data_IF_938724915205
#
_entry.id   IF_938724915205
#
_cell.length_a   1.000
_cell.length_b   1.000
_cell.length_c   1.000
_cell.angle_alpha   90.00
_cell.angle_beta   90.00
_cell.angle_gamma   90.00
#
_symmetry.space_group_name_H-M   'P 1'
#
loop_
_entity.id
_entity.type
_entity.pdbx_description
1 polymer ?
#
# COMPACT_ATOMS: atom_id res chain seq x y z
N UNK A 1 -12.16 -11.30 11.70
CA UNK A 1 -13.08 -11.31 10.56
C UNK A 1 -12.33 -10.62 9.49
N UNK A 2 -11.84 -11.01 8.30
CA UNK A 2 -11.04 -10.44 7.62
C UNK A 2 -11.46 -9.71 6.86
N UNK A 3 -12.98 -9.51 6.72
CA UNK A 3 -13.74 -9.16 5.83
C UNK A 3 -13.86 -7.50 5.81
N UNK A 4 -12.87 -6.49 6.49
CA UNK A 4 -12.70 -5.00 6.10
C UNK A 4 -11.69 -4.65 5.68
N UNK A 5 -10.35 -5.41 4.83
CA UNK A 5 -9.25 -5.08 4.21
C UNK A 5 -8.99 -4.87 2.71
N UNK A 6 -9.93 -3.72 2.70
CA UNK A 6 -9.73 -2.16 1.28
C UNK A 6 -8.46 -2.71 0.95
N UNK A 7 -8.18 -3.41 -0.37
CA UNK A 7 -7.20 -3.72 -1.06
C UNK A 7 -6.87 -2.42 -2.20
N UNK A 8 -5.86 -1.85 -2.52
CA UNK A 8 -5.90 -0.55 -3.59
C UNK A 8 -4.21 -0.53 -4.50
N UNK A 9 -4.67 -0.36 -5.49
CA UNK A 9 -3.19 0.53 -6.31
C UNK A 9 -3.41 1.95 -6.13
N UNK A 10 -2.30 2.46 -5.93
CA UNK A 10 -2.46 4.00 -6.37
C UNK A 10 -0.93 4.60 -7.09
N UNK A 11 -0.92 5.49 -8.14
CA UNK A 11 0.06 6.13 -8.94
C UNK A 11 -0.90 7.05 -9.52
N UNK A 12 -0.73 8.46 -8.24
CA UNK A 12 -1.58 9.55 -9.33
C UNK A 12 -0.95 10.96 -8.75
N UNK A 13 -0.78 11.81 -9.70
CA UNK A 13 -0.30 13.06 -8.85
C UNK A 13 -1.54 14.14 -8.76
N UNK A 14 -1.49 14.22 -7.98
CA UNK A 14 -2.88 15.01 -7.48
C UNK A 14 -2.31 16.51 -6.88
N UNK A 15 -2.52 17.76 -7.87
CA UNK A 15 -2.21 18.97 -7.13
C UNK A 15 -3.06 19.63 -6.55
N UNK A 16 -3.20 19.48 -5.08
CA UNK A 16 -4.20 20.65 -4.78
C UNK A 16 -2.95 20.99 -3.97
N UNK A 17 -3.28 22.40 -3.81
CA UNK A 17 -2.82 23.41 -2.66
C UNK A 17 -3.90 24.11 -1.87
N UNK A 18 -3.96 23.72 -0.44
CA UNK A 18 -4.40 24.29 0.59
C UNK A 18 -3.71 24.56 1.82
N UNK A 19 -4.09 25.73 2.35
CA UNK A 19 -3.24 26.13 3.32
C UNK A 19 -3.58 25.57 4.72
N UNK A 20 -2.27 25.22 5.39
CA UNK A 20 -2.13 24.33 6.82
C UNK A 20 -1.61 25.06 7.60
N UNK A 21 -2.94 25.60 8.98
CA UNK A 21 -2.67 26.30 9.89
C UNK A 21 -2.08 25.14 11.15
N UNK A 22 -0.63 25.56 11.60
CA UNK A 22 0.38 25.28 12.29
C UNK A 22 -0.95 24.75 13.82
N UNK A 23 -0.90 23.77 13.63
CA UNK A 23 -1.61 23.58 16.17
C UNK A 23 -0.30 22.83 16.11
N UNK A 24 0.43 23.48 17.46
CA UNK A 24 0.95 23.40 18.68
C UNK A 24 1.21 21.21 18.70
N UNK A 25 2.11 20.75 18.50
CA UNK A 25 2.44 19.54 18.74
C UNK A 25 2.22 18.31 20.27
N UNK A 26 1.47 17.67 19.75
CA UNK A 26 1.16 16.67 20.87
C UNK A 26 2.64 15.50 21.12
N UNK A 27 3.14 14.83 21.95
CA UNK A 27 4.31 14.36 21.61
C UNK A 27 3.85 12.86 21.13
N UNK A 28 4.71 13.04 20.12
CA UNK A 28 4.89 12.28 18.60
C UNK A 28 4.37 10.26 18.69
N UNK A 29 4.35 10.08 19.98
CA UNK A 29 3.66 8.69 20.67
C UNK A 29 2.24 8.54 20.88
N UNK A 30 1.45 9.69 20.64
CA UNK A 30 -0.32 9.64 20.97
C UNK A 30 -0.64 10.32 19.93
N UNK A 31 -0.04 10.65 18.79
CA UNK A 31 -0.21 10.97 16.93
C UNK A 31 -0.64 9.79 16.39
N UNK A 32 -1.99 9.82 15.64
CA UNK A 32 -2.25 8.44 15.06
C UNK A 32 -1.45 8.92 13.76
N UNK A 33 -1.17 7.44 13.14
CA UNK A 33 -0.24 7.61 11.68
C UNK A 33 -0.24 6.10 10.78
N UNK A 34 0.25 6.61 9.92
CA UNK A 34 0.42 4.97 8.42
C UNK A 34 1.81 4.91 8.49
N UNK A 35 1.93 3.58 8.94
CA UNK A 35 3.09 2.94 8.96
C UNK A 35 3.47 2.68 7.25
N UNK A 36 4.63 2.45 6.91
CA UNK A 36 5.27 2.50 4.97
C UNK A 36 6.53 1.43 5.31
N UNK A 37 6.08 0.82 5.22
CA UNK A 37 6.97 -0.77 5.23
C UNK A 37 8.12 -0.72 3.94
N UNK A 38 9.18 -1.04 3.64
CA UNK A 38 9.72 -0.74 3.00
C UNK A 38 10.64 -2.20 2.34
N UNK A 39 10.32 -2.54 0.91
CA UNK A 39 10.93 -3.18 0.66
C UNK A 39 11.34 -3.02 -0.75
N UNK A 40 12.73 -2.30 -0.60
CA UNK A 40 13.57 -1.70 -1.58
C UNK A 40 13.33 -0.84 -2.59
N UNK A 41 12.03 0.01 -2.27
CA UNK A 41 11.54 0.50 -3.44
C UNK A 41 12.44 2.46 -2.96
N UNK A 42 13.04 2.70 -4.99
CA UNK A 42 13.63 3.81 -4.43
C UNK A 42 12.34 5.36 -4.04
N UNK A 43 10.96 4.98 -4.44
CA UNK A 43 10.06 5.81 -3.56
C UNK A 43 9.78 5.80 -2.43
N UNK A 44 10.07 5.16 -1.50
CA UNK A 44 9.30 4.70 -0.19
C UNK A 44 9.81 6.46 0.66
N UNK A 45 10.43 6.91 0.41
CA UNK A 45 10.67 8.25 1.56
C UNK A 45 9.46 9.38 0.66
N UNK A 46 9.48 8.91 -1.04
CA UNK A 46 8.32 9.66 -1.30
C UNK A 46 6.97 9.43 -1.35
N UNK A 47 6.67 8.07 -0.75
CA UNK A 47 5.39 7.94 -0.47
C UNK A 47 4.96 8.13 1.08
N UNK A 48 5.93 8.00 1.98
CA UNK A 48 5.95 8.71 3.55
C UNK A 48 5.79 10.21 3.60
N UNK A 49 6.30 10.95 2.44
CA UNK A 49 5.94 12.39 2.19
C UNK A 49 4.84 12.85 2.01
N UNK A 50 4.55 12.12 0.55
CA UNK A 50 3.16 12.50 0.02
C UNK A 50 2.35 12.19 0.86
N UNK A 51 2.26 11.15 1.56
CA UNK A 51 1.02 11.17 2.93
C UNK A 51 1.18 12.43 4.46
N UNK A 52 2.56 12.37 4.52
CA UNK A 52 2.43 14.38 5.70
C UNK A 52 1.79 15.29 4.50
N UNK A 53 2.25 15.09 3.38
CA UNK A 53 1.26 16.77 2.47
C UNK A 53 0.11 16.38 2.58
N UNK A 54 -0.46 15.46 3.03
CA UNK A 54 -2.10 15.48 3.22
C UNK A 54 -2.47 15.81 4.79
N UNK A 55 -1.44 16.18 5.46
CA UNK A 55 -1.29 16.48 7.28
C UNK A 55 -1.54 15.09 7.71
N UNK A 56 -1.21 13.99 7.11
CA UNK A 56 -1.23 12.49 8.24
C UNK A 56 0.14 12.00 8.41
N UNK A 57 0.09 11.99 9.50
CA UNK A 57 1.85 11.63 9.85
C UNK A 57 2.18 10.32 9.64
N UNK A 58 3.13 9.98 9.32
CA UNK A 58 3.25 8.63 8.89
C UNK A 58 5.21 8.24 8.78
N UNK A 59 5.91 7.16 9.05
CA UNK A 59 7.09 6.62 9.39
C UNK A 59 7.35 5.27 8.44
N UNK A 60 8.41 5.59 7.62
CA UNK A 60 8.84 4.42 7.26
C UNK A 60 9.83 3.42 8.00
N UNK A 61 9.39 2.17 7.91
CA UNK A 61 9.99 0.80 8.50
C UNK A 61 10.39 -0.01 7.65
N UNK A 62 10.95 -0.85 8.22
CA UNK A 62 11.39 -2.25 7.40
C UNK A 62 10.46 -2.95 7.39
N UNK A 63 10.39 -3.62 6.67
CA UNK A 63 9.68 -5.35 6.03
C UNK A 63 9.48 -5.85 7.40
N UNK A 64 10.65 -6.07 8.23
CA UNK A 64 10.77 -6.94 9.22
C UNK A 64 10.53 -6.56 10.50
N UNK A 65 9.56 -5.35 10.53
CA UNK A 65 8.86 -4.89 11.82
C UNK A 65 7.77 -5.84 11.79
N UNK A 66 7.68 -6.19 13.41
CA UNK A 66 6.23 -6.96 13.90
C UNK A 66 4.71 -6.42 13.66
N UNK A 67 3.46 -7.59 13.81
CA UNK A 67 2.37 -7.20 14.24
C UNK A 67 2.12 -6.30 15.70
N UNK A 68 2.71 -6.66 16.66
CA UNK A 68 3.29 -6.19 18.03
C UNK A 68 3.82 -4.69 17.84
N UNK A 69 4.70 -4.17 17.66
CA UNK A 69 5.07 -3.34 17.33
C UNK A 69 4.70 -1.73 16.13
N UNK A 70 3.43 -2.46 15.22
CA UNK A 70 3.21 -1.43 14.48
C UNK A 70 1.99 -1.24 15.63
N UNK A 71 1.26 -2.29 16.35
CA UNK A 71 0.13 -1.99 17.00
C UNK A 71 0.56 -1.13 18.18
N UNK A 72 1.55 -1.09 18.81
CA UNK A 72 2.39 -0.23 19.60
C UNK A 72 2.71 1.53 19.51
N UNK A 73 2.35 1.13 17.99
CA UNK A 73 2.61 2.53 17.36
C UNK A 73 1.55 3.98 17.21
N UNK A 74 0.38 3.00 17.68
CA UNK A 74 -1.16 3.92 17.32
C UNK A 74 -0.99 4.08 15.75
N UNK A 75 -0.82 2.72 14.93
CA UNK A 75 -1.17 3.16 13.26
C UNK A 75 -2.65 2.88 12.78
N UNK A 76 -3.24 3.27 12.31
CA UNK A 76 -4.40 4.24 11.68
C UNK A 76 -4.24 3.34 10.39
N UNK A 77 -3.36 3.04 9.55
CA UNK A 77 -3.03 2.13 8.48
C UNK A 77 -1.60 1.97 8.14
N UNK A 78 -1.76 1.18 6.86
CA UNK A 78 -0.45 0.51 6.64
C UNK A 78 -0.42 0.66 5.07
N UNK A 79 1.08 1.15 4.52
CA UNK A 79 1.15 0.70 3.19
C UNK A 79 2.31 -0.41 2.78
N UNK A 80 2.16 -1.08 2.08
CA UNK A 80 3.56 -2.13 1.72
C UNK A 80 3.90 -1.50 0.50
N UNK A 81 4.95 -0.81 0.65
CA UNK A 81 5.39 -0.17 -0.68
C UNK A 81 5.95 -0.93 -1.78
N UNK A 82 6.25 -0.38 -2.82
CA UNK A 82 7.14 -1.47 -4.03
C UNK A 82 8.50 -1.48 -3.59
N UNK A 83 8.82 -2.51 -4.76
CA UNK A 83 9.99 -3.43 -4.46
C UNK A 83 10.53 -3.53 -5.80
N UNK A 84 11.46 -4.16 -6.10
CA UNK A 84 12.58 -4.90 -6.87
C UNK A 84 12.44 -6.03 -7.46
N UNK A 85 12.00 -6.84 -6.55
CA UNK A 85 11.85 -8.57 -6.01
C UNK A 85 10.75 -9.31 -6.65
N UNK A 86 10.86 -10.12 -7.21
CA UNK A 86 9.46 -11.26 -7.38
C UNK A 86 9.22 -11.67 -5.96
N UNK A 87 7.76 -12.21 -6.04
CA UNK A 87 7.64 -12.48 -4.57
C UNK A 87 7.85 -14.16 -4.67
N UNK A 88 8.54 -15.18 -6.04
CA UNK A 88 9.01 -16.17 -5.91
C UNK A 88 10.30 -15.84 -6.28
N UNK A 89 11.44 -15.01 -5.68
CA UNK A 89 12.83 -15.05 -5.45
C UNK A 89 13.31 -15.95 -4.40
N UNK A 90 14.85 -16.08 -4.72
CA UNK A 90 14.75 -16.77 -3.13
C UNK A 90 15.32 -15.78 -2.22
N UNK A 91 15.32 -14.54 -2.31
CA UNK A 91 15.57 -13.83 -1.47
C UNK A 91 13.94 -12.87 -1.23
N UNK A 92 12.94 -13.32 -1.26
CA UNK A 92 11.58 -12.37 -1.61
C UNK A 92 11.32 -11.77 -0.17
N UNK A 93 11.06 -10.90 -0.38
CA UNK A 93 10.66 -10.04 1.12
C UNK A 93 9.75 -10.92 1.66
N UNK A 94 9.80 -11.16 3.57
CA UNK A 94 8.25 -11.51 3.96
C UNK A 94 8.35 -10.55 5.13
N UNK A 95 6.80 -10.91 5.24
CA UNK A 95 6.21 -10.08 6.52
C UNK A 95 5.68 -10.71 7.56
N UNK A 96 5.58 -10.52 8.85
CA UNK A 96 4.97 -10.55 9.94
C UNK A 96 3.47 -10.81 9.61
N UNK A 97 2.83 -12.20 9.36
CA UNK A 97 1.04 -12.48 8.68
C UNK A 97 0.70 -11.83 9.66
N UNK A 98 0.53 -11.97 11.07
CA UNK A 98 0.20 -11.25 12.08
C UNK A 98 -0.49 -10.04 11.82
N UNK A 99 0.32 -8.91 11.01
CA UNK A 99 -0.15 -7.85 10.19
C UNK A 99 -1.40 -7.78 9.90
N UNK A 100 -1.74 -8.93 9.58
CA UNK A 100 -3.18 -8.82 8.27
C UNK A 100 -4.21 -9.11 9.26
N UNK A 101 -3.96 -9.14 10.70
CA UNK A 101 -4.81 -10.14 11.43
C UNK A 101 -5.31 -8.45 12.29
N UNK A 102 -4.46 -7.07 12.09
CA UNK A 102 -4.53 -6.06 13.18
C UNK A 102 -6.01 -5.41 12.92
N UNK A 103 -6.62 -5.35 11.77
CA UNK A 103 -7.95 -4.84 11.52
C UNK A 103 -7.61 -3.18 10.94
N UNK A 104 -6.27 -3.12 10.36
CA UNK A 104 -6.29 -1.80 10.30
C UNK A 104 -6.36 -2.25 8.25
N UNK A 105 -6.74 -0.76 7.47
CA UNK A 105 -6.26 -0.48 6.36
C UNK A 105 -5.03 -1.25 5.92
N UNK A 106 -5.16 -1.71 4.84
CA UNK A 106 -3.40 -1.99 3.93
C UNK A 106 -3.69 -1.42 3.01
N UNK A 107 -2.76 -0.73 2.34
CA UNK A 107 -2.38 -0.47 0.76
C UNK A 107 -1.33 -1.25 0.23
N UNK A 108 -1.33 -1.59 -0.80
CA UNK A 108 -0.18 -2.55 -1.05
C UNK A 108 -0.26 -1.61 -2.77
N UNK A 109 1.57 -1.48 -3.02
CA UNK A 109 1.85 -1.01 -3.87
C UNK A 109 2.97 -1.73 -5.27
N UNK A 110 2.34 -2.40 -6.14
CA UNK A 110 3.02 -2.76 -7.21
C UNK A 110 3.89 -4.59 -5.97
N UNK A 111 5.02 -4.58 -6.12
CA UNK A 111 5.83 -5.57 -4.87
C UNK A 111 4.44 -5.71 -3.90
N UNK A 112 4.50 -4.92 -3.37
CA UNK A 112 3.60 -4.39 -2.00
C UNK A 112 2.13 -5.26 -2.03
N UNK A 113 1.49 -5.03 -3.30
CA UNK A 113 0.25 -5.50 -3.47
C UNK A 113 0.22 -6.87 -4.30
N UNK A 114 1.51 -7.19 -4.63
CA UNK A 114 1.63 -8.86 -5.20
C UNK A 114 2.52 -10.00 -4.31
N UNK A 115 2.99 -9.07 -2.97
CA UNK A 115 3.31 -9.85 -1.24
C UNK A 115 2.05 -9.78 -0.87
N UNK A 116 1.26 -9.09 -0.65
CA UNK A 116 0.22 -9.68 -0.04
C UNK A 116 -1.06 -10.33 -0.34
N UNK A 117 -0.85 -10.62 -2.04
CA UNK A 117 -2.03 -11.24 -2.74
C UNK A 117 -1.14 -12.79 -2.40
N UNK A 118 -0.09 -13.06 -2.55
CA UNK A 118 0.75 -14.06 -2.38
C UNK A 118 0.44 -14.22 -1.28
N UNK A 119 0.69 -14.22 -0.03
CA UNK A 119 0.58 -14.27 1.42
C UNK A 119 -0.54 -14.94 2.02
N UNK A 120 -1.32 -14.05 1.13
CA UNK A 120 -2.90 -14.60 1.68
C UNK A 120 -3.66 -15.50 0.63
N UNK A 121 -2.98 -16.56 -0.05
CA UNK A 121 -3.55 -17.24 -0.98
C UNK A 121 -3.62 -17.27 -2.38
N UNK A 122 -3.16 -15.62 -2.49
CA UNK A 122 -3.69 -15.53 -4.38
C UNK A 122 -2.46 -16.31 -4.92
N UNK A 123 -2.58 -15.77 -6.44
CA UNK A 123 -1.38 -16.34 -7.67
C UNK A 123 -0.83 -15.10 -8.42
N UNK A 124 0.27 -15.34 -7.78
CA UNK A 124 1.04 -13.92 -8.42
C UNK A 124 1.55 -14.97 -9.83
N UNK A 125 1.63 -14.09 -10.82
CA UNK A 125 2.24 -15.02 -12.39
C UNK A 125 3.48 -14.00 -13.12
N UNK A 126 4.65 -13.97 -13.63
CA UNK A 126 5.37 -13.49 -14.02
C UNK A 126 4.36 -13.03 -15.54
N UNK A 127 4.34 -11.91 -15.99
CA UNK A 127 4.00 -11.36 -17.44
C UNK A 127 4.92 -11.93 -18.30
N UNK A 128 4.37 -12.54 -19.89
CA UNK A 128 5.23 -12.58 -20.46
C UNK A 128 5.84 -11.25 -21.62
N UNK A 129 4.82 -10.09 -21.22
CA UNK A 129 5.69 -8.80 -21.50
C UNK A 129 5.25 -7.74 -20.21
N UNK A 130 6.71 -7.25 -19.95
CA UNK A 130 6.24 -6.02 -18.52
C UNK A 130 5.71 -5.00 -19.06
N UNK A 131 4.75 -4.81 -18.25
CA UNK A 131 4.02 -3.45 -18.32
C UNK A 131 5.14 -1.91 -17.77
N UNK A 132 5.09 -1.46 -18.73
CA UNK A 132 5.76 -0.14 -18.49
C UNK A 132 4.80 1.06 -18.59
N UNK A 133 4.55 2.13 -18.38
CA UNK A 133 3.88 3.68 -18.97
C UNK A 133 2.34 3.56 -18.46
N UNK A 134 1.65 4.12 -19.19
CA UNK A 134 0.16 4.34 -19.09
C UNK A 134 -0.74 3.58 -18.84
N UNK A 135 -1.49 3.02 -18.56
CA UNK A 135 -2.45 2.24 -18.23
C UNK A 135 -4.02 3.29 -17.63
N UNK A 136 -5.06 2.61 -18.93
CA UNK A 136 -5.83 2.36 -18.10
C UNK A 136 -6.78 2.47 -17.05
N UNK A 137 -7.39 2.44 -15.34
CA UNK A 137 -8.07 1.59 -14.78
C UNK A 137 -9.19 2.25 -14.35
N UNK A 138 -9.83 1.10 -15.00
CA UNK A 138 -11.11 0.95 -14.41
C UNK A 138 -11.98 0.79 -12.95
N UNK A 139 -12.46 1.38 -12.19
CA UNK A 139 -13.18 1.37 -10.65
C UNK A 139 -14.34 0.98 -10.85
N UNK A 140 -14.39 -0.83 -10.45
CA UNK A 140 -15.99 -2.10 -10.74
C UNK A 140 -16.71 -2.40 -9.56
N UNK A 141 -15.70 -1.21 -8.53
CA UNK A 141 -16.97 -1.40 -6.75
C UNK A 141 -16.80 0.05 -6.33
N UNK A 142 -17.75 0.20 -5.80
CA UNK A 142 -17.78 1.26 -4.67
C UNK A 142 -17.04 0.98 -3.53
N UNK A 143 -15.71 2.22 -3.34
CA UNK A 143 -14.85 1.73 -2.01
C UNK A 143 -14.34 3.44 -2.12
N UNK A 144 -13.61 3.18 -0.50
CA UNK A 144 -13.52 4.36 0.48
C UNK A 144 -12.00 5.28 -0.49
N UNK A 145 -11.05 4.32 -1.16
CA UNK A 145 -9.91 4.78 -1.65
C UNK A 145 -10.42 5.50 -3.13
N UNK A 146 -11.25 5.16 -3.70
CA UNK A 146 -11.71 6.04 -5.23
C UNK A 146 -13.10 6.68 -4.91
N UNK A 147 -13.82 6.56 -3.89
CA UNK A 147 -15.18 6.85 -3.84
C UNK A 147 -15.75 8.76 -4.24
N UNK A 148 -14.91 9.43 -4.53
CA UNK A 148 -14.80 10.52 -4.82
C UNK A 148 -14.06 11.00 -6.56
N UNK A 149 -13.51 9.56 -7.04
CA UNK A 149 -12.70 9.73 -8.03
C UNK A 149 -13.41 9.19 -9.54
N UNK A 150 -13.30 9.35 -10.64
CA UNK A 150 -14.22 8.98 -11.80
C UNK A 150 -13.72 7.52 -11.63
N UNK A 151 -14.56 6.83 -12.41
CA UNK A 151 -14.47 5.63 -12.66
C UNK A 151 -13.36 5.23 -13.36
N UNK A 152 -13.09 5.64 -14.14
CA UNK A 152 -12.21 5.58 -15.54
C UNK A 152 -11.14 6.82 -15.27
N UNK A 153 -9.68 6.23 -14.91
CA UNK A 153 -8.09 7.00 -14.48
C UNK A 153 -7.53 6.13 -15.45
N UNK A 154 -6.16 7.10 -15.44
CA UNK A 154 -5.02 6.71 -16.10
C UNK A 154 -4.13 6.65 -15.12
N UNK A 155 -3.57 5.50 -14.90
CA UNK A 155 -2.49 5.24 -13.57
C UNK A 155 -0.99 5.30 -14.86
N UNK A 156 -0.20 4.89 -14.03
CA UNK A 156 1.41 4.03 -14.05
C UNK A 156 1.70 3.18 -13.70
N UNK A 157 1.86 2.30 -14.83
CA UNK A 157 2.34 1.01 -14.99
C UNK A 157 4.20 0.70 -14.11
N UNK A 158 4.54 0.02 -13.81
CA UNK A 158 5.71 -0.54 -13.67
C UNK A 158 5.88 -1.83 -13.13
N UNK A 159 5.51 -2.84 -13.57
CA UNK A 159 5.66 -4.16 -13.39
C UNK A 159 5.99 -5.39 -14.24
N UNK A 160 6.82 -6.87 -13.60
CA UNK A 160 6.93 -7.82 -14.41
C UNK A 160 6.10 -8.67 -14.21
N UNK A 161 5.27 -8.82 -12.81
CA UNK A 161 4.43 -9.62 -12.62
C UNK A 161 3.13 -9.05 -11.91
N UNK A 162 2.00 -10.23 -12.02
CA UNK A 162 1.08 -9.44 -11.85
C UNK A 162 0.01 -10.75 -11.39
N UNK A 163 -0.73 -10.31 -10.40
CA UNK A 163 -1.62 -11.16 -9.53
C UNK A 163 -2.85 -11.56 -10.40
N UNK A 164 -2.71 -12.61 -10.88
CA UNK A 164 -3.98 -13.73 -11.93
C UNK A 164 -4.87 -14.16 -11.04
N UNK A 165 -5.29 -14.48 -9.46
CA UNK A 165 -5.81 -14.87 -8.30
C UNK A 165 -5.88 -14.24 -7.32
N UNK A 166 -6.94 -13.38 -7.57
CA UNK A 166 -7.08 -12.57 -6.06
C UNK A 166 -7.47 -13.15 -4.82
N UNK A 167 -6.66 -13.65 -3.40
CA UNK A 167 -6.91 -14.08 -2.29
C UNK A 167 -8.59 -14.39 -2.24
N UNK A 168 -8.93 -15.32 -1.54
CA UNK A 168 -10.09 -15.24 -0.81
C UNK A 168 -10.75 -14.15 -0.07
N UNK A 169 -11.83 -13.22 -0.33
CA UNK A 169 -12.34 -12.40 0.73
C UNK A 169 -12.00 -10.98 0.12
N UNK A 170 -11.48 -11.17 -1.31
CA UNK A 170 -11.02 -9.99 -2.32
C UNK A 170 -11.28 -9.85 -3.37
N UNK A 171 -11.62 -8.10 -3.90
CA UNK A 171 -12.32 -8.16 -5.01
C UNK A 171 -11.66 -7.48 -5.89
N UNK A 172 -12.12 -7.42 -7.16
CA UNK A 172 -11.41 -6.95 -8.54
C UNK A 172 -11.51 -5.82 -9.04
#
# INVERSE_FOLDING_TARGET
SIADTSFFFFFSTLNILEEVEIVSTPLLKEQEKVVVLDFGSQFNQLITRRIREFGVFSELHPHTITAQEIKEMNAVGIVFSGGPNSVYDDNAFKVDKEIFELGLPILGICYGMQLMAHTNGGKVESAATREYGKAELTVTTDNKLFGNLPKEQIVWMSHGDHVTEVPAGFEV
#
